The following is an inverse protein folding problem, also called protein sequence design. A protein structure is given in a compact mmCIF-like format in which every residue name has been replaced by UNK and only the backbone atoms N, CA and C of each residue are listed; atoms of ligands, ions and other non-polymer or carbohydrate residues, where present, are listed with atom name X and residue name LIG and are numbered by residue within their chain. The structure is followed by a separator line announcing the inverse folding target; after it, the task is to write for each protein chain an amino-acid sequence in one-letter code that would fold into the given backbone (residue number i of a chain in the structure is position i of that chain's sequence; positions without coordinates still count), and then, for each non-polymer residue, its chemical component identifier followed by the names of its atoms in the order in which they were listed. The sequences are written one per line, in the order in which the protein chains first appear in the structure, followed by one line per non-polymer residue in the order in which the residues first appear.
data_IF_136439421168
#
_entry.id   IF_136439421168
#
_cell.length_a   1.000
_cell.length_b   1.000
_cell.length_c   1.000
_cell.angle_alpha   90.00
_cell.angle_beta   90.00
_cell.angle_gamma   90.00
#
_symmetry.space_group_name_H-M   'P 1'
#
loop_
_entity.id
_entity.type
_entity.pdbx_description
1 polymer ?
#
# COMPACT_ATOMS: atom_id res chain seq x y z
N UNK A 1 -9.18 15.80 -15.75
CA UNK A 1 -8.17 15.72 -16.83
C UNK A 1 -8.72 14.08 -16.72
N UNK A 2 -8.94 13.60 -18.14
CA UNK A 2 -8.75 12.08 -18.11
C UNK A 2 -7.00 11.64 -17.76
N UNK A 3 -7.59 10.56 -16.33
CA UNK A 3 -6.07 9.54 -16.10
C UNK A 3 -5.91 8.50 -16.91
N UNK A 4 -4.88 8.25 -17.88
CA UNK A 4 -4.84 7.30 -18.32
C UNK A 4 -5.00 5.81 -17.09
N UNK A 5 -5.71 4.51 -17.59
CA UNK A 5 -5.71 3.83 -16.48
C UNK A 5 -4.09 2.94 -16.05
N UNK A 6 -4.36 2.70 -14.78
CA UNK A 6 -2.86 2.30 -14.46
C UNK A 6 -2.87 1.18 -15.15
N UNK A 7 -1.52 0.55 -15.47
CA UNK A 7 -1.26 -0.83 -16.45
C UNK A 7 -1.16 -1.81 -14.61
N UNK A 8 -2.23 -2.88 -15.04
CA UNK A 8 -2.57 -3.66 -14.12
C UNK A 8 -2.01 -5.17 -14.62
N UNK A 9 -0.95 -5.51 -14.42
CA UNK A 9 -0.25 -7.03 -14.71
C UNK A 9 0.59 -7.23 -13.67
N UNK A 10 -0.02 -8.79 -13.43
CA UNK A 10 0.16 -9.95 -12.45
C UNK A 10 1.40 -10.23 -12.49
N UNK A 11 2.27 -10.92 -11.61
CA UNK A 11 3.46 -11.55 -11.50
C UNK A 11 4.49 -10.54 -11.47
N UNK A 12 4.39 -9.26 -11.51
CA UNK A 12 5.04 -8.37 -11.84
C UNK A 12 5.44 -7.36 -10.81
N UNK A 13 6.62 -6.80 -10.25
CA UNK A 13 7.35 -6.15 -9.22
C UNK A 13 6.25 -4.79 -9.20
N UNK A 14 5.56 -4.25 -8.17
CA UNK A 14 4.80 -2.68 -8.37
C UNK A 14 5.76 -1.88 -6.77
N UNK A 15 6.38 -0.61 -7.42
CA UNK A 15 6.65 0.49 -6.41
C UNK A 15 5.26 0.99 -6.19
N UNK A 16 4.90 0.77 -5.06
CA UNK A 16 3.66 1.73 -4.98
C UNK A 16 4.37 2.68 -3.45
N UNK A 17 3.97 4.36 -3.74
CA UNK A 17 4.13 5.18 -2.69
C UNK A 17 2.90 6.01 -2.69
N UNK A 18 2.47 5.52 -1.46
CA UNK A 18 1.23 6.41 -0.65
C UNK A 18 1.61 7.95 0.03
N UNK A 19 1.23 8.91 -0.04
CA UNK A 19 1.32 10.28 0.30
C UNK A 19 -0.01 10.36 1.37
N UNK A 20 0.51 11.33 2.20
CA UNK A 20 -1.03 12.02 3.51
C UNK A 20 -1.12 13.07 2.35
N UNK A 21 -2.48 13.31 2.87
CA UNK A 21 -3.17 14.20 1.95
C UNK A 21 -2.50 15.52 2.01
N UNK A 22 -2.60 16.33 1.34
CA UNK A 22 -1.34 18.03 1.28
C UNK A 22 0.04 17.79 2.31
N UNK A 23 0.90 16.45 1.91
CA UNK A 23 2.05 15.77 3.05
C UNK A 23 1.52 16.22 4.40
N UNK A 24 0.55 15.88 5.09
CA UNK A 24 0.56 15.80 5.96
C UNK A 24 0.90 14.96 7.11
N UNK A 25 0.90 14.28 8.19
CA UNK A 25 1.11 12.96 8.53
C UNK A 25 0.66 11.79 8.55
N UNK A 26 0.96 10.90 7.81
CA UNK A 26 0.58 9.65 8.02
C UNK A 26 0.46 9.13 9.46
N UNK A 27 1.02 9.08 10.35
CA UNK A 27 1.84 8.30 12.00
C UNK A 27 1.91 9.45 12.79
N UNK A 28 0.94 9.51 14.04
CA UNK A 28 1.12 10.64 14.99
C UNK A 28 1.76 10.22 16.19
N UNK A 29 2.22 9.21 16.22
CA UNK A 29 2.39 7.64 17.39
C UNK A 29 2.69 6.62 16.70
N UNK A 30 4.00 5.68 17.49
CA UNK A 30 4.13 4.55 17.13
C UNK A 30 3.63 3.99 16.89
N UNK A 31 2.42 3.28 17.39
CA UNK A 31 1.09 2.71 17.43
C UNK A 31 0.34 2.55 15.91
N UNK A 32 0.62 3.88 15.80
CA UNK A 32 0.11 4.20 14.02
C UNK A 32 0.55 3.70 13.25
N UNK A 33 2.39 3.31 13.41
CA UNK A 33 3.28 2.32 12.27
C UNK A 33 2.85 0.76 12.64
N UNK A 34 2.81 0.44 13.91
CA UNK A 34 2.11 -1.23 14.12
C UNK A 34 0.78 -0.92 13.69
N UNK A 35 -0.19 -0.49 13.53
CA UNK A 35 -1.50 -0.69 13.24
C UNK A 35 -1.12 -0.90 11.28
N UNK A 36 -0.68 -0.02 10.60
CA UNK A 36 -0.73 -0.18 9.41
C UNK A 36 0.23 -1.73 8.64
N UNK A 37 1.34 -1.92 9.92
CA UNK A 37 2.24 -2.61 8.79
C UNK A 37 0.80 -4.36 9.66
N UNK A 38 0.20 -4.31 10.43
CA UNK A 38 -0.41 -5.83 11.15
C UNK A 38 -1.67 -5.44 9.99
N UNK A 39 -2.56 -4.12 9.82
CA UNK A 39 -2.90 -4.31 8.50
C UNK A 39 -2.98 -4.67 6.99
N UNK A 40 -1.51 -3.89 6.41
CA UNK A 40 -0.63 -4.51 5.52
C UNK A 40 -0.60 -5.95 5.14
N UNK A 41 -0.46 -6.45 6.33
CA UNK A 41 0.47 -7.91 6.47
C UNK A 41 -1.09 -8.79 6.34
N UNK A 42 -2.23 -8.33 6.88
CA UNK A 42 -3.75 -9.18 6.84
C UNK A 42 -4.10 -8.51 5.03
N UNK A 43 -4.17 -7.43 4.72
CA UNK A 43 -4.22 -7.04 3.09
C UNK A 43 -3.85 -7.93 2.32
N UNK A 44 -2.41 -8.31 2.67
CA UNK A 44 -1.32 -8.88 1.67
C UNK A 44 -1.76 -10.29 1.50
N UNK A 45 -2.21 -10.77 2.51
CA UNK A 45 -2.44 -11.85 2.38
C UNK A 45 -3.99 -12.28 1.32
N UNK A 46 -4.32 -11.25 2.31
CA UNK A 46 -5.96 -11.78 1.41
C UNK A 46 -5.99 -11.29 0.12
N UNK A 47 -5.33 -10.77 -0.28
CA UNK A 47 -5.36 -9.69 -1.62
C UNK A 47 -4.40 -10.39 -2.40
N UNK A 48 -3.57 -11.49 -2.13
CA UNK A 48 -2.67 -12.25 -2.62
C UNK A 48 -1.28 -11.47 -3.36
N UNK A 49 -0.92 -10.38 -2.43
CA UNK A 49 0.03 -9.48 -2.59
C UNK A 49 1.75 -9.73 -1.90
N UNK A 50 2.41 -10.64 -2.52
CA UNK A 50 3.68 -10.71 -1.57
C UNK A 50 4.26 -9.46 -1.76
N UNK A 51 4.80 -9.09 -0.43
CA UNK A 51 5.38 -7.75 -0.17
C UNK A 51 6.85 -8.21 0.14
N UNK A 52 7.99 -7.34 -0.40
CA UNK A 52 9.14 -7.48 -1.07
C UNK A 52 10.12 -6.83 0.21
N UNK A 53 9.59 -5.43 0.36
CA UNK A 53 9.84 -4.27 1.10
C UNK A 53 9.34 -3.40 1.28
N UNK A 54 9.12 -2.53 2.60
CA UNK A 54 8.50 -1.19 2.34
C UNK A 54 9.59 -0.18 3.39
N UNK A 55 8.50 1.46 3.39
CA UNK A 55 9.42 2.45 4.26
C UNK A 55 8.29 2.76 4.83
N UNK A 56 8.50 3.11 6.21
CA UNK A 56 6.82 4.34 6.74
C UNK A 56 7.97 5.75 6.96
N UNK A 57 7.89 6.16 6.53
CA UNK A 57 7.92 7.75 6.89
C UNK A 57 7.12 8.14 7.47
N UNK A 58 6.77 9.41 8.15
CA UNK A 58 5.64 10.44 8.87
C UNK A 58 4.72 10.58 8.16
N UNK A 59 4.62 11.28 6.94
CA UNK A 59 3.82 11.20 5.82
C UNK A 59 3.86 10.92 4.58
N UNK A 60 4.79 9.53 4.17
CA UNK A 60 4.47 8.70 3.26
C UNK A 60 5.02 7.05 3.56
N UNK A 61 4.19 6.11 2.65
CA UNK A 61 4.73 4.51 2.57
C UNK A 61 5.39 4.42 1.45
N UNK A 62 6.12 3.86 1.68
CA UNK A 62 6.99 3.01 0.17
C UNK A 62 6.79 1.55 0.15
N UNK A 63 6.13 0.84 -0.52
CA UNK A 63 5.82 -0.60 -0.97
C UNK A 63 6.50 -1.00 -1.78
N UNK A 64 7.51 -1.90 -1.74
CA UNK A 64 7.27 -3.01 -3.04
C UNK A 64 7.04 -4.48 -3.10
N UNK A 65 5.65 -4.47 -3.78
CA UNK A 65 5.33 -5.76 -3.48
C UNK A 65 4.95 -6.45 -5.14
N UNK A 66 4.57 -7.90 -5.57
CA UNK A 66 4.67 -8.71 -6.42
C UNK A 66 2.90 -9.20 -6.43
N UNK A 67 2.15 -8.91 -7.05
CA UNK A 67 0.53 -9.43 -6.90
C UNK A 67 0.52 -10.32 -8.12
N UNK A 68 -0.02 -11.47 -7.27
CA UNK A 68 -0.71 -12.77 -8.09
C UNK A 68 -1.77 -12.33 -9.42
N UNK A 69 -2.71 -11.60 -9.04
CA UNK A 69 -3.48 -11.19 -9.93
C UNK A 69 -3.56 -9.57 -9.96
N UNK A 70 -4.23 -8.77 -11.20
CA UNK A 70 -4.61 -7.52 -11.43
C UNK A 70 -4.58 -6.86 -10.76
N UNK A 71 -5.88 -7.10 -9.70
CA UNK A 71 -6.72 -5.87 -9.23
C UNK A 71 -5.77 -6.19 -7.74
N UNK A 72 -5.56 -7.01 -6.90
CA UNK A 72 -4.60 -7.40 -5.63
C UNK A 72 -4.29 -6.01 -5.02
N UNK A 73 -3.21 -5.24 -5.75
CA UNK A 73 -2.47 -4.23 -5.30
C UNK A 73 -3.99 -3.16 -4.99
N UNK A 74 -4.52 -3.02 -5.68
CA UNK A 74 -5.55 -1.86 -5.96
C UNK A 74 -6.96 -2.10 -4.75
N UNK A 75 -7.09 -3.17 -4.57
CA UNK A 75 -7.64 -3.59 -3.38
C UNK A 75 -7.08 -4.03 -1.96
N UNK A 76 -6.06 -4.05 -1.90
CA UNK A 76 -4.79 -4.04 -1.01
C UNK A 76 -5.04 -3.03 -0.85
N UNK A 77 -4.72 -1.46 -1.38
CA UNK A 77 -4.39 -0.65 -1.10
C UNK A 77 -5.94 0.46 -1.17
N UNK A 78 -7.03 -0.26 -1.06
CA UNK A 78 -8.13 0.50 -0.78
C UNK A 78 -8.71 -0.41 0.92
N UNK A 79 -8.02 -1.08 1.21
CA UNK A 79 -8.18 -1.34 2.92
C UNK A 79 -7.23 -1.04 3.51
N UNK A 80 -6.05 -0.46 3.00
CA UNK A 80 -4.99 -0.23 3.81
C UNK A 80 -5.52 1.25 5.05
N UNK A 81 -5.92 1.74 4.44
CA UNK A 81 -6.55 3.08 4.80
C UNK A 81 -7.80 3.43 5.64
N UNK A 82 -8.35 2.85 6.99
CA UNK A 82 -9.41 2.41 7.66
C UNK A 82 -9.25 2.18 9.00
N UNK A 83 -9.16 4.31 9.16
CA UNK A 83 -9.55 4.30 10.67
C UNK A 83 -9.65 6.28 10.20
#
# INVERSE_FOLDING_TARGET
MPRRARLAVAGIPWHIVQRGNNRSACFYAEQDYHYYLDTLAKQAEKWECQVHAYVLMTNHVHLLLTPTHREGPSLLMKHLVGG
#
